data_IF_318780836006
#
_entry.id   IF_318780836006
#
_cell.length_a   1.000
_cell.length_b   1.000
_cell.length_c   1.000
_cell.angle_alpha   90.00
_cell.angle_beta   90.00
_cell.angle_gamma   90.00
#
_symmetry.space_group_name_H-M   'P 1'
#
loop_
_entity.id
_entity.type
_entity.pdbx_description
1 polymer ?
#
# COMPACT_ATOMS: atom_id res chain seq x y z
N UNK A 1 -16.19 22.28 8.46
CA UNK A 1 -16.66 22.66 10.36
C UNK A 1 -15.65 22.29 11.63
N UNK A 2 -15.71 21.12 11.25
CA UNK A 2 -14.20 20.39 12.33
C UNK A 2 -12.95 21.31 12.25
N UNK A 3 -12.88 21.72 11.03
CA UNK A 3 -11.37 22.58 11.21
C UNK A 3 -11.78 24.17 11.91
N UNK A 4 -12.09 24.48 11.25
CA UNK A 4 -12.87 26.13 12.23
C UNK A 4 -12.95 25.88 13.62
N UNK A 5 -13.50 24.85 13.82
CA UNK A 5 -13.30 24.69 15.85
C UNK A 5 -12.17 24.38 16.72
N UNK A 6 -11.12 23.81 15.60
CA UNK A 6 -9.83 23.16 16.28
C UNK A 6 -9.38 24.87 16.30
N UNK A 7 -9.26 25.62 15.27
CA UNK A 7 -8.37 27.05 15.39
C UNK A 7 -9.41 27.95 16.40
N UNK A 8 -9.99 27.85 16.19
CA UNK A 8 -11.56 28.63 17.74
C UNK A 8 -10.78 27.91 18.88
N UNK A 9 -10.47 26.93 19.28
CA UNK A 9 -10.38 26.47 20.43
C UNK A 9 -8.41 26.37 20.86
N UNK A 10 -8.03 26.15 19.68
CA UNK A 10 -6.44 26.20 19.78
C UNK A 10 -6.31 27.43 19.91
N UNK A 11 -6.96 28.77 19.66
CA UNK A 11 -6.89 29.59 19.74
C UNK A 11 -7.04 30.68 21.25
N UNK A 12 -8.13 30.10 21.94
CA UNK A 12 -8.79 29.99 23.05
C UNK A 12 -7.68 29.72 24.12
N UNK A 13 -7.26 28.82 24.16
CA UNK A 13 -5.79 27.80 24.42
C UNK A 13 -4.86 28.83 24.74
N UNK A 14 -4.70 29.28 22.97
CA UNK A 14 -3.17 29.97 23.50
C UNK A 14 -3.46 31.37 24.39
N UNK A 15 -4.94 32.08 24.35
CA UNK A 15 -4.98 32.94 24.83
C UNK A 15 -5.42 33.01 26.22
N UNK A 16 -5.90 31.36 26.56
CA UNK A 16 -5.30 31.43 28.28
C UNK A 16 -4.32 31.30 28.90
N UNK A 17 -2.97 30.39 27.94
CA UNK A 17 -2.22 30.12 28.38
C UNK A 17 -1.22 31.90 28.60
N UNK A 18 -1.66 32.78 27.27
CA UNK A 18 -0.86 34.10 27.90
C UNK A 18 -1.65 34.52 29.10
N UNK A 19 -2.66 34.77 29.38
CA UNK A 19 -3.32 35.29 30.62
C UNK A 19 -2.72 34.58 31.78
N UNK A 20 -2.73 33.50 31.84
CA UNK A 20 -1.79 32.76 33.38
C UNK A 20 -0.88 33.20 33.39
N UNK A 21 0.41 33.35 32.37
CA UNK A 21 1.38 33.36 32.10
C UNK A 21 1.58 35.08 32.94
N UNK A 22 1.10 35.90 32.10
CA UNK A 22 0.85 37.60 33.04
C UNK A 22 0.39 37.69 34.41
N UNK A 23 -0.56 36.85 34.32
CA UNK A 23 -1.08 36.96 36.02
C UNK A 23 -0.59 36.08 36.97
N UNK A 24 0.21 35.19 36.57
CA UNK A 24 1.30 34.65 37.18
C UNK A 24 3.14 35.28 37.80
N UNK A 25 3.29 36.11 36.55
CA UNK A 25 4.16 37.01 36.41
C UNK A 25 3.94 38.34 37.24
N UNK A 26 3.21 38.61 37.49
CA UNK A 26 2.21 39.65 38.56
C UNK A 26 2.06 39.83 39.58
N UNK A 27 1.46 38.79 40.17
CA UNK A 27 1.23 38.32 41.22
C UNK A 27 1.75 36.94 42.09
N UNK A 28 2.89 36.73 42.20
CA UNK A 28 3.82 35.41 42.41
C UNK A 28 3.78 35.12 44.06
N UNK A 29 2.97 36.02 45.00
CA UNK A 29 2.77 35.55 46.45
C UNK A 29 1.42 35.79 46.53
N UNK A 30 0.67 35.28 46.15
CA UNK A 30 -0.96 35.77 46.39
C UNK A 30 -1.23 34.26 45.97
N UNK A 31 -1.95 33.07 46.98
CA UNK A 31 -2.55 31.83 47.08
C UNK A 31 -3.51 32.51 46.62
N UNK A 32 -3.84 33.15 45.34
CA UNK A 32 -4.79 33.26 44.91
C UNK A 32 -5.90 32.51 44.26
N UNK A 33 -6.69 32.51 44.19
CA UNK A 33 -8.43 31.30 44.22
C UNK A 33 -8.47 31.34 42.33
N UNK A 34 -8.61 32.79 42.12
CA UNK A 34 -8.06 32.96 40.81
C UNK A 34 -7.42 32.24 39.87
N UNK A 35 -5.90 32.38 40.52
CA UNK A 35 -4.64 31.77 39.50
C UNK A 35 -5.08 30.35 39.44
N UNK A 36 -5.58 29.24 40.74
CA UNK A 36 -5.90 28.71 40.25
C UNK A 36 -6.56 27.85 39.35
N UNK A 37 -8.55 28.94 39.20
CA UNK A 37 -9.12 28.68 38.38
C UNK A 37 -8.46 29.06 37.03
N UNK A 38 -7.74 29.84 36.74
CA UNK A 38 -7.46 30.28 35.64
C UNK A 38 -6.73 28.92 35.32
N UNK A 39 -5.92 28.10 35.71
CA UNK A 39 -5.34 27.29 35.49
C UNK A 39 -6.18 26.30 35.30
N UNK A 40 -7.12 25.77 36.13
CA UNK A 40 -7.63 24.50 35.83
C UNK A 40 -8.37 24.69 34.36
N UNK A 41 -8.76 25.44 34.43
CA UNK A 41 -10.03 26.18 32.86
C UNK A 41 -9.06 26.01 31.97
N UNK A 42 -7.33 26.22 31.62
CA UNK A 42 -6.53 25.94 30.81
C UNK A 42 -6.59 24.53 30.69
N UNK A 43 -6.44 23.87 31.83
CA UNK A 43 -6.14 22.61 31.89
C UNK A 43 -7.28 21.48 30.97
N UNK A 44 -8.62 22.02 30.99
CA UNK A 44 -9.49 21.35 30.61
C UNK A 44 -10.02 21.63 29.03
N UNK A 45 -9.26 23.14 28.81
CA UNK A 45 -9.21 23.42 27.21
C UNK A 45 -8.50 22.76 26.72
N UNK A 46 -7.08 22.72 27.42
CA UNK A 46 -6.37 21.47 26.69
C UNK A 46 -6.38 20.16 26.73
N UNK A 47 -7.25 19.38 27.66
CA UNK A 47 -7.80 18.21 27.46
C UNK A 47 -8.59 17.79 26.20
N UNK A 48 -9.65 18.96 26.51
CA UNK A 48 -10.37 19.14 25.03
C UNK A 48 -9.89 19.28 23.36
N UNK A 49 -8.96 20.22 23.47
CA UNK A 49 -8.20 20.17 22.44
C UNK A 49 -7.26 19.28 21.61
N UNK A 50 -6.64 18.31 23.01
CA UNK A 50 -5.98 17.13 22.73
C UNK A 50 -7.21 16.44 22.12
N UNK A 51 -8.52 15.81 22.61
CA UNK A 51 -9.36 15.49 22.61
C UNK A 51 -9.68 15.92 20.85
N UNK A 52 -9.83 16.91 20.35
CA UNK A 52 -10.24 17.02 19.02
C UNK A 52 -8.85 16.95 17.72
N UNK A 53 -7.71 17.18 18.06
CA UNK A 53 -6.57 16.67 17.56
C UNK A 53 -6.30 15.43 17.65
N UNK A 54 -6.35 14.71 18.52
CA UNK A 54 -6.40 13.29 18.24
C UNK A 54 -6.84 12.76 16.97
N UNK A 55 -7.86 12.83 16.76
CA UNK A 55 -8.13 11.71 15.37
C UNK A 55 -7.36 12.28 14.28
N UNK A 56 -7.11 13.50 13.82
CA UNK A 56 -5.98 14.49 13.19
C UNK A 56 -4.51 13.28 13.49
N UNK A 57 -3.93 13.75 14.34
CA UNK A 57 -2.71 13.54 14.62
C UNK A 57 -2.83 11.68 14.34
N UNK A 58 -3.22 10.95 15.14
CA UNK A 58 -3.77 9.63 14.67
C UNK A 58 -3.57 9.65 13.53
N UNK A 59 -4.35 10.00 12.57
CA UNK A 59 -4.16 10.10 10.91
C UNK A 59 -3.12 9.97 10.50
N UNK A 60 -2.14 10.86 10.99
CA UNK A 60 -0.84 11.49 10.40
C UNK A 60 0.06 10.78 11.22
N UNK A 61 0.15 9.51 12.21
CA UNK A 61 1.26 8.82 12.53
C UNK A 61 0.81 7.60 12.29
N UNK A 62 -0.79 7.22 11.95
CA UNK A 62 -1.10 6.13 11.47
C UNK A 62 -0.23 5.70 9.81
N UNK A 63 -0.35 6.91 8.93
CA UNK A 63 0.19 6.85 7.43
C UNK A 63 1.15 6.11 7.58
N UNK A 64 2.71 6.27 8.20
CA UNK A 64 3.30 5.44 7.53
C UNK A 64 3.57 4.29 8.22
N UNK A 65 2.76 3.77 9.29
CA UNK A 65 2.46 2.26 9.53
C UNK A 65 1.69 1.78 8.81
N UNK A 66 0.55 2.08 8.69
CA UNK A 66 -0.55 1.09 7.53
C UNK A 66 -0.01 1.48 6.15
N UNK A 67 0.73 2.39 5.70
CA UNK A 67 1.61 2.24 4.43
C UNK A 67 2.08 1.23 3.94
N UNK A 68 2.75 0.51 4.65
CA UNK A 68 3.02 -1.03 5.31
C UNK A 68 2.58 -2.35 5.10
N UNK A 69 1.35 -1.96 5.22
CA UNK A 69 0.24 -3.49 5.83
C UNK A 69 -1.00 -2.86 5.50
N UNK A 70 -1.36 -2.05 4.94
CA UNK A 70 -2.33 -1.46 3.99
C UNK A 70 -2.29 -0.61 2.79
N UNK A 71 -1.67 -1.09 2.07
CA UNK A 71 -1.64 -0.38 0.31
C UNK A 71 -2.44 -0.85 -0.35
N UNK A 72 -3.20 -1.27 -0.14
CA UNK A 72 -4.80 -2.15 -0.86
C UNK A 72 -5.58 -1.18 -0.55
N UNK A 73 -6.15 -0.34 0.76
CA UNK A 73 -6.75 0.24 1.43
C UNK A 73 -6.40 1.77 1.39
N UNK A 74 -6.75 2.37 -0.43
CA UNK A 74 -6.82 3.88 -0.72
C UNK A 74 -7.64 4.42 0.55
N UNK A 75 -6.78 5.50 1.38
CA UNK A 75 -7.51 6.10 2.35
C UNK A 75 -8.42 7.24 1.80
N UNK A 76 -9.68 6.83 1.23
CA UNK A 76 -10.37 7.94 0.70
C UNK A 76 -10.85 9.15 1.89
N UNK A 77 -9.78 10.74 1.63
CA UNK A 77 -10.01 11.90 1.27
C UNK A 77 -11.30 12.53 0.84
N UNK A 78 -11.92 12.87 1.51
CA UNK A 78 -13.46 13.52 1.02
C UNK A 78 -13.49 14.26 0.06
N UNK A 79 -13.18 13.66 -1.24
CA UNK A 79 -12.99 14.28 -2.24
C UNK A 79 -14.73 14.24 -2.55
N UNK A 80 -15.31 15.13 -2.88
CA UNK A 80 -16.81 14.63 -3.39
C UNK A 80 -17.04 14.24 -4.93
N UNK A 81 -15.80 14.70 -5.89
CA UNK A 81 -15.59 14.23 -7.13
C UNK A 81 -15.10 12.52 -7.39
N UNK A 82 -14.31 12.23 -5.76
CA UNK A 82 -14.33 10.50 -6.49
C UNK A 82 -15.68 10.05 -5.87
N UNK A 83 -16.67 10.75 -4.95
CA UNK A 83 -18.01 10.19 -4.17
C UNK A 83 -18.56 9.79 -5.82
N UNK A 84 -18.87 11.54 -6.51
CA UNK A 84 -19.19 11.22 -7.60
C UNK A 84 -19.00 10.19 -9.02
N UNK A 85 -17.54 10.31 -9.25
CA UNK A 85 -17.33 9.27 -10.19
C UNK A 85 -17.08 7.62 -9.86
N UNK A 86 -17.55 7.61 -8.53
CA UNK A 86 -18.13 6.08 -7.87
C UNK A 86 -19.46 6.32 -8.43
N UNK A 87 -20.20 6.89 -7.80
CA UNK A 87 -21.73 7.07 -8.39
C UNK A 87 -21.90 6.76 -9.38
N UNK A 88 -21.25 7.41 -10.25
CA UNK A 88 -21.44 7.37 -11.95
C UNK A 88 -20.91 5.86 -12.61
N UNK A 89 -19.62 5.06 -11.79
CA UNK A 89 -19.38 4.32 -12.30
C UNK A 89 -20.67 3.47 -11.71
N UNK A 90 -21.14 3.26 -10.14
CA UNK A 90 -22.34 1.98 -9.67
C UNK A 90 -23.33 2.24 -10.73
N UNK A 91 -23.78 3.49 -11.63
CA UNK A 91 -24.45 3.51 -12.62
C UNK A 91 -24.45 3.07 -14.06
N UNK A 92 -23.53 2.63 -14.10
CA UNK A 92 -22.73 1.64 -15.93
C UNK A 92 -22.37 2.81 -16.57
N UNK A 93 -21.98 4.31 -16.29
CA UNK A 93 -22.02 5.43 -17.41
C UNK A 93 -20.98 5.62 -17.75
N UNK A 94 -20.43 4.03 -18.11
CA UNK A 94 -18.94 3.90 -18.39
C UNK A 94 -18.27 5.26 -18.89
N UNK A 95 -18.51 6.04 -20.17
CA UNK A 95 -18.17 7.34 -20.79
C UNK A 95 -17.70 8.39 -19.77
N UNK A 96 -18.54 8.83 -18.94
CA UNK A 96 -18.78 9.89 -17.92
C UNK A 96 -17.85 9.59 -17.39
N UNK A 97 -18.14 8.23 -16.91
CA UNK A 97 -16.51 7.95 -15.91
C UNK A 97 -15.23 8.03 -16.12
N UNK A 98 -15.13 8.05 -17.65
CA UNK A 98 -13.66 8.30 -18.14
C UNK A 98 -13.59 9.71 -18.84
N UNK A 99 -14.36 10.42 -18.88
CA UNK A 99 -14.27 11.72 -18.74
C UNK A 99 -14.15 12.30 -17.33
N UNK A 100 -14.17 11.91 -16.51
CA UNK A 100 -14.22 12.63 -15.28
C UNK A 100 -13.16 12.05 -14.48
N UNK A 101 -12.55 11.12 -14.88
CA UNK A 101 -11.31 10.36 -14.38
C UNK A 101 -10.26 10.86 -15.40
N UNK A 102 -10.94 11.48 -16.32
CA UNK A 102 -9.26 11.84 -17.00
C UNK A 102 -9.17 13.57 -16.50
N UNK A 103 -10.28 13.60 -16.25
CA UNK A 103 -10.71 15.69 -16.08
C UNK A 103 -9.60 15.43 -14.36
N UNK A 104 -10.19 14.43 -13.86
CA UNK A 104 -9.67 14.84 -12.13
C UNK A 104 -7.80 14.43 -12.38
N UNK A 105 -7.58 13.26 -13.44
CA UNK A 105 -6.38 13.23 -13.36
C UNK A 105 -5.15 14.10 -13.72
N UNK A 106 -6.05 14.96 -14.46
CA UNK A 106 -5.35 16.29 -15.19
C UNK A 106 -5.14 17.53 -13.85
N UNK A 107 -6.56 17.39 -13.22
CA UNK A 107 -6.73 18.56 -12.13
C UNK A 107 -5.28 17.93 -11.01
N UNK A 108 -5.33 16.79 -10.86
CA UNK A 108 -4.30 15.72 -9.51
C UNK A 108 -3.63 14.95 -10.21
N UNK A 109 -2.66 15.23 -10.73
CA UNK A 109 -1.72 14.55 -11.17
C UNK A 109 -1.15 13.53 -10.89
N UNK A 110 -1.04 13.85 -9.12
CA UNK A 110 -0.27 13.16 -8.19
C UNK A 110 -1.15 11.95 -7.75
N UNK A 111 -2.35 11.98 -7.93
CA UNK A 111 -3.56 10.96 -7.85
C UNK A 111 -3.56 9.95 -8.66
N UNK A 112 -3.00 8.70 -7.99
CA UNK A 112 -3.25 7.39 -9.12
C UNK A 112 -4.89 7.12 -8.60
N UNK A 113 -5.66 7.37 -7.61
CA UNK A 113 -6.82 6.40 -7.85
C UNK A 113 -7.96 7.01 -9.08
N UNK A 114 -8.10 7.89 -9.62
CA UNK A 114 -8.30 8.59 -10.93
C UNK A 114 -7.91 7.96 -12.27
N UNK A 115 -6.43 7.79 -12.29
CA UNK A 115 -6.34 7.00 -13.33
C UNK A 115 -6.43 5.26 -13.02
N UNK A 116 -6.18 5.40 -12.12
CA UNK A 116 -6.68 3.49 -12.17
C UNK A 116 -8.33 3.12 -12.30
N UNK A 117 -9.01 4.16 -12.01
CA UNK A 117 -10.15 3.92 -12.52
C UNK A 117 -11.12 3.94 -13.71
N UNK A 118 -10.03 5.07 -14.39
CA UNK A 118 -10.04 5.33 -15.64
C UNK A 118 -9.47 4.08 -16.61
N UNK A 119 -8.40 3.33 -15.91
CA UNK A 119 -7.60 1.99 -16.49
C UNK A 119 -8.92 1.02 -16.13
N UNK A 120 -9.75 0.66 -15.65
CA UNK A 120 -10.64 -0.44 -14.98
C UNK A 120 -11.62 -0.21 -16.19
N UNK A 121 -12.10 1.15 -16.32
CA UNK A 121 -13.14 1.23 -17.08
C UNK A 121 -12.93 1.33 -18.26
N UNK A 122 -11.50 2.11 -18.83
CA UNK A 122 -11.41 1.87 -20.31
C UNK A 122 -11.60 0.41 -20.94
N UNK A 123 -11.92 1.13 -22.31
CA UNK A 123 -12.30 -0.19 -23.57
C UNK A 123 -11.18 -1.44 -24.10
N UNK A 124 -10.51 -2.40 -23.21
CA UNK A 124 -9.78 -3.30 -23.90
C UNK A 124 -9.38 -3.09 -25.10
N UNK A 125 -8.19 -2.99 -25.48
CA UNK A 125 -7.17 -2.32 -26.56
C UNK A 125 -7.52 -0.99 -26.94
N UNK A 126 -8.25 -0.08 -26.31
CA UNK A 126 -8.02 1.43 -26.80
C UNK A 126 -7.05 2.03 -26.70
N UNK A 127 -6.63 3.26 -27.23
CA UNK A 127 -5.46 4.32 -26.85
C UNK A 127 -5.73 5.17 -25.46
N UNK A 128 -6.92 5.04 -25.06
CA UNK A 128 -6.87 5.68 -23.65
C UNK A 128 -6.36 4.55 -22.54
N UNK A 129 -7.15 3.37 -22.48
CA UNK A 129 -6.42 2.24 -22.15
C UNK A 129 -4.72 1.98 -21.90
N UNK A 130 -4.37 2.56 -22.97
CA UNK A 130 -2.41 2.87 -22.98
C UNK A 130 -2.02 3.72 -22.29
N UNK A 131 -2.66 5.26 -22.27
CA UNK A 131 -2.85 6.51 -21.81
C UNK A 131 -2.97 5.99 -20.30
N UNK A 132 -3.84 5.57 -19.57
CA UNK A 132 -4.35 5.43 -18.47
C UNK A 132 -3.30 4.36 -17.81
N UNK A 133 -2.65 3.15 -18.64
CA UNK A 133 -1.67 2.44 -18.35
C UNK A 133 -0.20 3.02 -17.70
N UNK A 134 -0.03 3.85 -19.02
CA UNK A 134 1.53 4.52 -18.80
C UNK A 134 1.16 5.47 -17.37
N UNK A 135 0.09 5.94 -17.24
CA UNK A 135 0.18 7.16 -16.02
C UNK A 135 0.15 6.25 -14.98
N UNK A 136 -0.50 5.17 -14.60
CA UNK A 136 -0.63 4.39 -13.12
C UNK A 136 0.62 4.00 -13.27
N UNK A 137 1.56 3.48 -13.97
CA UNK A 137 2.86 3.06 -14.26
C UNK A 137 3.70 3.98 -13.41
N UNK A 138 3.19 5.00 -13.54
CA UNK A 138 4.23 6.29 -13.09
C UNK A 138 4.17 6.21 -11.58
N UNK A 139 3.48 5.66 -11.12
CA UNK A 139 3.05 5.31 -9.53
C UNK A 139 3.74 4.08 -9.23
N UNK A 140 4.31 4.54 -7.45
CA UNK A 140 4.97 3.52 -6.83
C UNK A 140 4.21 2.51 -5.56
N UNK A 141 2.61 2.88 -6.15
CA UNK A 141 2.05 1.41 -5.66
C UNK A 141 2.19 0.16 -6.71
N UNK A 142 2.28 -1.22 -6.34
CA UNK A 142 3.20 -2.25 -6.57
C UNK A 142 1.79 -3.26 -7.52
N UNK A 143 0.85 -3.29 -6.99
CA UNK A 143 -0.62 -3.66 -7.40
C UNK A 143 -1.03 -2.90 -8.43
N UNK A 144 -1.34 -1.97 -8.43
CA UNK A 144 -1.48 -0.76 -9.62
C UNK A 144 -0.34 -0.85 -11.25
N UNK A 145 0.60 -1.50 -10.57
CA UNK A 145 1.87 -1.46 -11.46
C UNK A 145 1.95 -2.49 -12.00
N UNK A 146 1.64 -3.93 -11.81
CA UNK A 146 1.22 -4.72 -12.17
C UNK A 146 0.07 -4.76 -12.92
N UNK A 147 -0.84 -4.24 -12.50
CA UNK A 147 -2.01 -3.93 -13.58
C UNK A 147 -2.03 -3.33 -14.51
N UNK A 148 -1.22 -2.55 -14.90
CA UNK A 148 -0.56 -1.08 -15.70
C UNK A 148 0.36 -2.07 -16.68
N UNK A 149 1.12 -2.80 -16.10
CA UNK A 149 2.28 -3.83 -16.81
C UNK A 149 1.79 -4.62 -17.55
N UNK A 150 0.84 -5.96 -17.08
CA UNK A 150 -0.25 -6.64 -18.03
C UNK A 150 -0.59 -5.72 -19.41
N UNK A 151 -1.33 -4.65 -18.38
CA UNK A 151 -2.40 -3.74 -19.87
C UNK A 151 -0.87 -3.61 -21.10
N UNK A 152 0.15 -2.73 -20.58
CA UNK A 152 1.18 -2.29 -21.49
C UNK A 152 1.76 -2.98 -22.74
N UNK A 153 1.53 -4.38 -21.58
CA UNK A 153 2.14 -5.86 -22.58
C UNK A 153 1.25 -6.29 -23.37
N UNK A 154 -0.14 -6.39 -23.03
CA UNK A 154 -0.77 -6.19 -24.31
C UNK A 154 -0.89 -5.75 -25.66
N UNK A 155 -0.31 -4.46 -25.32
CA UNK A 155 0.08 -3.16 -26.64
C UNK A 155 1.39 -3.21 -27.04
N UNK A 156 2.00 -4.81 -26.87
CA UNK A 156 3.33 -5.24 -27.06
C UNK A 156 4.08 -3.96 -26.58
N UNK A 157 4.24 -3.21 -25.06
CA UNK A 157 4.77 -2.20 -24.95
C UNK A 157 5.48 -2.89 -23.57
N UNK A 158 6.65 -2.60 -23.49
CA UNK A 158 7.45 -3.61 -22.39
C UNK A 158 8.34 -1.74 -21.57
N UNK A 159 7.76 -1.06 -20.66
CA UNK A 159 7.59 -0.32 -19.84
C UNK A 159 8.83 -0.36 -18.54
N UNK A 160 9.54 -1.11 -18.54
CA UNK A 160 10.77 -1.87 -17.52
C UNK A 160 11.85 -0.97 -18.06
N UNK A 161 12.94 -0.43 -16.86
CA UNK A 161 13.01 -0.50 -15.32
C UNK A 161 11.71 0.30 -14.86
N UNK A 162 11.23 -0.26 -13.79
CA UNK A 162 10.73 0.95 -13.23
C UNK A 162 11.60 1.53 -12.21
N UNK A 163 11.32 2.68 -11.25
CA UNK A 163 12.12 3.73 -10.31
C UNK A 163 11.79 3.07 -8.88
N UNK A 164 11.15 2.65 -8.50
CA UNK A 164 11.18 1.57 -7.08
C UNK A 164 11.47 -0.02 -7.98
N UNK A 165 12.11 -0.94 -6.85
CA UNK A 165 13.24 -1.55 -6.83
C UNK A 165 11.80 -3.21 -6.28
N UNK A 166 11.10 -2.49 -5.52
CA UNK A 166 9.49 -3.50 -5.04
C UNK A 166 9.11 -4.17 -6.32
N UNK A 167 8.57 -3.00 -7.10
CA UNK A 167 7.99 -3.14 -8.10
C UNK A 167 8.77 -4.04 -9.46
N UNK A 168 9.97 -3.87 -9.34
CA UNK A 168 10.73 -4.28 -10.45
C UNK A 168 11.06 -6.21 -9.96
N UNK A 169 10.75 -6.28 -8.50
CA UNK A 169 11.09 -7.62 -7.64
C UNK A 169 9.72 -8.12 -8.67
N UNK A 170 8.64 -7.66 -8.20
CA UNK A 170 6.50 -8.37 -7.71
C UNK A 170 6.67 -8.48 -9.82
N UNK A 171 7.61 -7.36 -10.67
CA UNK A 171 7.27 -7.79 -11.98
C UNK A 171 7.71 -9.15 -12.35
N UNK A 172 9.30 -8.88 -11.72
CA UNK A 172 9.59 -10.64 -12.28
C UNK A 172 9.04 -11.67 -11.67
N UNK A 173 8.66 -11.23 -10.95
CA UNK A 173 7.96 -12.54 -10.13
C UNK A 173 6.33 -13.15 -11.08
N UNK A 174 5.86 -12.00 -10.86
CA UNK A 174 4.94 -12.01 -11.97
C UNK A 174 4.96 -13.16 -13.39
N UNK A 175 6.46 -12.41 -13.80
CA UNK A 175 6.83 -13.01 -15.38
C UNK A 175 7.29 -14.41 -14.95
N UNK A 176 7.62 -15.03 -13.79
CA UNK A 176 8.08 -16.12 -13.69
C UNK A 176 6.79 -17.15 -13.62
N UNK A 177 5.97 -16.38 -12.87
CA UNK A 177 4.16 -17.38 -12.86
C UNK A 177 3.73 -18.07 -14.05
N UNK A 178 4.40 -17.07 -14.75
CA UNK A 178 3.40 -17.13 -16.23
C UNK A 178 3.85 -17.94 -17.19
N UNK A 179 5.05 -18.37 -17.14
CA UNK A 179 6.07 -19.34 -18.06
C UNK A 179 5.52 -20.49 -17.91
N UNK A 180 4.77 -21.06 -18.97
CA UNK A 180 4.15 -22.36 -19.32
C UNK A 180 4.80 -23.34 -18.54
N UNK A 181 3.77 -24.40 -18.07
CA UNK A 181 4.79 -25.92 -17.47
C UNK A 181 6.04 -26.62 -18.69
N UNK A 182 6.88 -26.29 -18.72
CA UNK A 182 7.74 -27.14 -19.22
C UNK A 182 7.67 -28.24 -19.84
N UNK A 183 7.44 -28.07 -21.32
CA UNK A 183 7.16 -29.18 -22.16
C UNK A 183 7.88 -30.68 -21.45
N UNK A 184 7.60 -31.65 -20.62
CA UNK A 184 7.64 -32.87 -20.28
C UNK A 184 8.47 -33.67 -21.91
N UNK A 185 9.99 -33.33 -21.77
CA UNK A 185 10.52 -34.06 -22.80
C UNK A 185 10.69 -35.57 -22.47
N UNK A 186 9.99 -36.69 -23.20
CA UNK A 186 9.77 -37.87 -23.18
C UNK A 186 10.59 -38.04 -23.41
N UNK A 187 11.81 -37.91 -22.49
CA UNK A 187 13.58 -38.54 -22.52
C UNK A 187 13.01 -39.94 -23.03
N UNK A 188 13.51 -40.67 -23.64
CA UNK A 188 13.82 -42.17 -24.54
C UNK A 188 13.56 -43.07 -23.15
N UNK A 189 12.51 -44.30 -22.61
CA UNK A 189 13.27 -45.11 -21.68
C UNK A 189 14.40 -45.56 -21.56
N UNK A 190 15.49 -45.39 -20.52
CA UNK A 190 17.12 -45.91 -20.39
C UNK A 190 17.10 -47.43 -20.75
N UNK A 191 18.03 -47.25 -21.22
CA UNK A 191 18.18 -48.52 -21.87
C UNK A 191 18.30 -49.52 -20.31
N UNK A 192 17.84 -51.11 -20.15
CA UNK A 192 17.73 -51.16 -19.06
C UNK A 192 19.00 -51.79 -18.45
N UNK A 193 19.82 -51.32 -17.48
CA UNK A 193 21.23 -51.33 -17.06
C UNK A 193 21.76 -52.79 -17.47
N UNK A 194 22.78 -53.18 -17.57
CA UNK A 194 23.64 -54.37 -18.03
C UNK A 194 23.49 -55.42 -16.75
N UNK A 195 23.63 -56.57 -16.49
CA UNK A 195 23.09 -57.29 -15.66
C UNK A 195 24.31 -57.25 -14.77
N UNK A 196 24.21 -57.30 -13.40
CA UNK A 196 25.62 -57.23 -12.79
C UNK A 196 26.33 -58.41 -12.82
N UNK A 197 27.60 -58.22 -13.72
CA UNK A 197 28.57 -59.29 -13.72
C UNK A 197 29.09 -59.84 -12.25
N UNK A 198 28.86 -60.70 -11.43
CA UNK A 198 29.22 -60.96 -10.41
C UNK A 198 30.40 -61.96 -10.62
N UNK A 199 31.90 -61.37 -10.05
CA UNK A 199 33.22 -61.81 -10.38
C UNK A 199 33.34 -62.67 -9.83
N UNK A 200 33.14 -63.83 -9.66
CA UNK A 200 33.31 -65.24 -8.99
C UNK A 200 34.31 -65.33 -7.77
N UNK A 201 35.07 -64.36 -8.28
CA UNK A 201 36.55 -64.56 -7.38
C UNK A 201 36.39 -63.61 -6.36
N UNK A 202 35.18 -62.59 -5.96
CA UNK A 202 35.06 -61.89 -4.71
C UNK A 202 34.15 -62.74 -4.12
N UNK A 203 34.56 -63.21 -3.12
CA UNK A 203 33.80 -64.31 -2.04
C UNK A 203 33.98 -62.36 -0.87
N UNK A 204 32.67 -62.13 -0.67
CA UNK A 204 32.00 -60.86 0.37
C UNK A 204 32.18 -61.57 1.36
N UNK A 205 31.97 -62.90 1.56
CA UNK A 205 31.84 -63.68 2.72
C UNK A 205 32.14 -64.93 3.07
N UNK A 206 33.65 -65.03 3.47
CA UNK A 206 33.65 -66.69 4.00
C UNK A 206 32.52 -67.08 5.46
N UNK A 207 32.14 -68.17 5.19
CA UNK A 207 31.12 -68.91 5.81
C UNK A 207 31.65 -70.07 6.91
N UNK A 208 33.20 -69.02 6.98
CA UNK A 208 34.11 -70.20 8.79
C UNK A 208 33.71 -69.48 9.92
N UNK A 209 33.58 -68.26 9.61
CA UNK A 209 32.86 -67.38 11.08
C UNK A 209 31.70 -67.19 11.20
N UNK A 210 31.07 -68.19 11.35
CA UNK A 210 29.60 -68.26 12.39
C UNK A 210 29.89 -68.28 13.84
N UNK A 211 28.82 -67.56 14.07
CA UNK A 211 29.17 -66.88 15.57
C UNK A 211 29.87 -67.79 16.47
N UNK A 212 30.50 -67.55 17.31
CA UNK A 212 30.90 -68.74 19.00
C UNK A 212 30.12 -68.53 19.55
N UNK A 213 28.78 -69.14 19.85
CA UNK A 213 27.73 -69.50 20.97
C UNK A 213 28.92 -69.49 21.79
N UNK A 214 28.43 -68.76 23.37
CA UNK A 214 28.91 -69.01 24.67
C UNK A 214 27.78 -68.71 25.28
#
# INVERSE_FOLDING_TARGET
>A
MLVLLRIIFGAALFYGLVTTRRYAGEHPESGDVMGAFNLAVCVILAVINALLWAPYFGAKIAEPLTGVITQSTYVERKNYLLRLLRWVQDRGWRRLTLLLAFLEGVHHPEQPAAFVMGLKNARRGSWLEKVFAREVFRFDNAQNCVLAFETLRRHGIDPRPHRNPEVNMLLISVERSVQPDPVKVSVRPAPPPPEPKRDPRIRLFDPKEGPRAS
#
